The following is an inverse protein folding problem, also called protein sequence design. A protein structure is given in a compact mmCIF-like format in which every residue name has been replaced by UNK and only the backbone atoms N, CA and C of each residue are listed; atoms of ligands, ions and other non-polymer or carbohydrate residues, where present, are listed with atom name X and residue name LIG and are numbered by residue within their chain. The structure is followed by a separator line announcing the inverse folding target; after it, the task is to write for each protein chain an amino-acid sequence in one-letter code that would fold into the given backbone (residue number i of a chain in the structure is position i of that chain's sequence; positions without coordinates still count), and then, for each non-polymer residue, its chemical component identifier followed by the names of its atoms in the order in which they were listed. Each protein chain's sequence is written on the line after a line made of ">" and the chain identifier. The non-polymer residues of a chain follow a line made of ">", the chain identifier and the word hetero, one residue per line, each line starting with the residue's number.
data_IF_491541247824
#
_entry.id   IF_491541247824
#
_cell.length_a   1.000
_cell.length_b   1.000
_cell.length_c   1.000
_cell.angle_alpha   90.00
_cell.angle_beta   90.00
_cell.angle_gamma   90.00
#
_symmetry.space_group_name_H-M   'P 1'
#
loop_
_entity.id
_entity.type
_entity.pdbx_description
1 polymer ?
#
# COMPACT_ATOMS: atom_id res chain seq x y z
N UNK A 1 -8.21 -14.60 5.05
CA UNK A 1 -7.72 -12.74 4.53
C UNK A 1 -8.05 -12.99 2.93
N UNK A 2 -8.68 -12.42 2.57
CA UNK A 2 -8.68 -11.91 0.53
C UNK A 2 -8.17 -11.12 -0.04
N UNK A 3 -6.90 -10.70 -0.44
CA UNK A 3 -6.46 -9.51 -0.92
C UNK A 3 -7.87 -9.23 -2.24
N UNK A 4 -8.76 -9.84 -2.33
CA UNK A 4 -9.93 -9.82 -3.68
C UNK A 4 -10.92 -8.56 -2.80
N UNK A 5 -11.14 -8.75 -1.73
CA UNK A 5 -11.51 -7.85 -0.86
C UNK A 5 -11.14 -6.26 -0.43
N UNK A 6 -10.41 -5.87 -0.33
CA UNK A 6 -9.13 -5.03 -0.21
C UNK A 6 -8.97 -4.14 -1.21
N UNK A 7 -8.95 -4.93 -2.61
CA UNK A 7 -9.04 -4.12 -3.40
C UNK A 7 -10.23 -3.75 -4.61
N UNK A 8 -11.56 -4.64 -4.21
CA UNK A 8 -12.75 -4.42 -4.64
C UNK A 8 -13.03 -3.03 -3.79
N UNK A 9 -12.49 -2.71 -2.57
CA UNK A 9 -12.81 -1.94 -1.63
C UNK A 9 -12.37 -0.26 -2.42
N UNK A 10 -11.16 -0.53 -2.75
CA UNK A 10 -10.00 0.50 -2.74
C UNK A 10 -10.66 0.72 -4.24
N UNK A 11 -11.01 -0.09 -5.27
CA UNK A 11 -11.71 0.28 -6.64
C UNK A 11 -13.11 1.16 -6.50
N UNK A 12 -13.55 0.43 -5.82
CA UNK A 12 -14.35 1.87 -5.33
C UNK A 12 -14.28 3.26 -4.67
N UNK A 13 -13.31 2.84 -3.71
CA UNK A 13 -12.76 4.33 -2.77
C UNK A 13 -12.06 5.11 -4.27
N UNK A 14 -11.26 4.69 -4.95
CA UNK A 14 -10.58 5.68 -5.61
C UNK A 14 -11.53 6.04 -6.99
N UNK A 15 -12.92 6.37 -6.96
CA UNK A 15 -13.57 6.60 -7.77
C UNK A 15 -14.61 8.11 -7.30
N UNK A 16 -13.90 8.34 -6.00
CA UNK A 16 -14.66 9.23 -5.64
C UNK A 16 -13.59 9.74 -4.54
N UNK A 17 -12.32 9.39 -3.49
CA UNK A 17 -11.09 9.50 -3.69
C UNK A 17 -10.11 9.46 -4.55
N UNK A 18 -10.03 9.77 -5.74
CA UNK A 18 -8.59 9.24 -6.53
C UNK A 18 -7.22 9.54 -5.54
N UNK A 19 -5.91 8.54 -6.14
CA UNK A 19 -4.95 8.16 -5.33
C UNK A 19 -4.24 9.80 -6.42
N UNK A 20 -4.49 10.83 -7.03
CA UNK A 20 -3.76 11.46 -7.79
C UNK A 20 -4.29 12.89 -7.17
N UNK A 21 -3.44 13.98 -7.61
CA UNK A 21 -3.76 15.33 -7.13
C UNK A 21 -4.12 15.90 -8.85
N UNK A 22 -5.19 16.99 -8.79
CA UNK A 22 -6.09 17.67 -9.67
C UNK A 22 -5.41 19.10 -9.53
N UNK A 23 -4.80 19.36 -9.98
CA UNK A 23 -4.47 20.71 -9.80
C UNK A 23 -4.07 21.33 -8.46
N UNK A 24 -2.64 20.36 -7.93
CA UNK A 24 -2.13 20.14 -7.08
C UNK A 24 -3.43 20.42 -5.65
N UNK A 25 -4.86 19.63 -6.27
CA UNK A 25 -5.57 19.54 -5.15
C UNK A 25 -6.10 18.25 -4.81
N UNK A 26 -6.52 17.27 -4.08
CA UNK A 26 -7.52 16.09 -3.82
C UNK A 26 -8.61 16.31 -4.31
N UNK A 27 -8.70 15.40 -5.78
CA UNK A 27 -9.64 15.45 -6.24
C UNK A 27 -11.02 14.82 -5.35
N UNK A 28 -11.57 15.12 -4.59
CA UNK A 28 -12.36 14.57 -2.98
C UNK A 28 -13.86 14.62 -3.71
N UNK A 29 -14.51 13.46 -3.99
CA UNK A 29 -15.82 13.87 -4.13
C UNK A 29 -17.01 13.67 -2.68
N UNK A 30 -17.23 14.86 -1.87
CA UNK A 30 -17.69 15.22 -0.99
C UNK A 30 -18.55 14.67 -0.30
N UNK A 31 -19.65 14.63 -1.11
CA UNK A 31 -20.73 13.78 -1.62
C UNK A 31 -21.04 12.54 -1.01
N UNK A 32 -19.99 12.10 -1.43
CA UNK A 32 -19.81 10.40 -0.64
C UNK A 32 -19.32 10.00 0.30
N UNK A 33 -18.58 11.31 1.18
CA UNK A 33 -17.96 11.32 2.23
C UNK A 33 -18.48 11.98 3.60
N UNK A 34 -19.61 12.48 3.40
CA UNK A 34 -20.49 13.40 4.35
C UNK A 34 -20.56 12.81 5.15
N UNK A 35 -21.12 11.67 5.72
CA UNK A 35 -20.88 10.94 7.04
C UNK A 35 -20.07 11.09 7.81
N UNK A 36 -18.98 10.99 7.54
CA UNK A 36 -17.48 10.67 7.62
C UNK A 36 -16.51 12.40 7.45
N UNK A 37 -17.57 13.31 7.40
CA UNK A 37 -16.88 14.50 7.47
C UNK A 37 -17.26 15.46 8.52
N UNK A 38 -16.68 16.16 9.22
CA UNK A 38 -17.26 17.72 10.39
C UNK A 38 -18.39 18.16 9.52
N UNK A 39 -19.39 18.67 10.85
CA UNK A 39 -20.32 19.28 10.04
C UNK A 39 -20.88 18.91 8.98
N UNK A 40 -21.04 17.18 8.10
CA UNK A 40 -21.17 16.57 6.83
C UNK A 40 -20.16 17.41 5.75
N UNK A 41 -19.01 18.77 5.89
CA UNK A 41 -18.07 19.32 5.05
C UNK A 41 -17.09 19.31 5.38
N UNK A 42 -16.23 18.19 4.45
CA UNK A 42 -14.96 18.22 4.68
C UNK A 42 -13.88 19.39 4.00
N UNK A 43 -14.29 20.32 4.60
CA UNK A 43 -13.81 21.81 4.09
C UNK A 43 -11.63 21.87 3.93
N UNK A 44 -10.84 21.27 4.28
CA UNK A 44 -9.63 21.32 4.67
C UNK A 44 -9.53 20.13 4.24
N UNK A 45 -7.66 19.70 3.53
CA UNK A 45 -7.24 18.38 3.18
C UNK A 45 -7.22 17.24 4.66
N UNK A 46 -6.86 17.90 5.73
CA UNK A 46 -6.96 16.99 6.69
C UNK A 46 -8.11 16.35 7.24
N UNK A 47 -9.29 17.42 7.03
CA UNK A 47 -10.62 16.68 6.84
C UNK A 47 -11.00 15.44 5.83
N UNK A 48 -10.82 15.42 4.78
CA UNK A 48 -10.65 14.74 3.22
C UNK A 48 -10.19 14.09 3.91
N UNK A 49 -8.58 13.78 3.95
CA UNK A 49 -7.82 12.37 4.29
C UNK A 49 -8.75 11.45 5.43
N UNK A 50 -9.09 12.27 6.64
CA UNK A 50 -9.52 12.03 7.75
C UNK A 50 -11.22 11.12 7.11
N UNK A 51 -11.44 12.01 6.54
CA UNK A 51 -12.99 11.27 6.05
C UNK A 51 -12.55 9.77 5.24
N UNK A 52 -11.76 9.81 4.35
CA UNK A 52 -10.93 8.85 3.68
C UNK A 52 -10.83 7.69 4.47
N UNK A 53 -10.21 7.78 5.15
CA UNK A 53 -9.70 6.64 6.16
C UNK A 53 -11.04 6.11 7.06
N UNK A 54 -12.07 7.31 7.36
CA UNK A 54 -13.05 6.68 8.06
C UNK A 54 -13.98 5.89 6.93
N UNK A 55 -13.84 6.43 5.60
CA UNK A 55 -14.90 5.11 5.12
C UNK A 55 -14.13 4.07 4.86
N UNK A 56 -12.83 3.96 4.74
CA UNK A 56 -12.32 2.64 4.23
C UNK A 56 -12.46 1.60 5.59
N UNK A 57 -12.32 2.38 6.49
CA UNK A 57 -12.26 0.94 8.21
C UNK A 57 -13.80 0.89 7.88
N UNK A 58 -15.32 1.54 7.83
CA UNK A 58 -16.41 1.32 7.55
C UNK A 58 -16.22 -0.19 6.54
N UNK A 59 -16.14 0.51 5.32
CA UNK A 59 -16.11 -0.78 3.92
C UNK A 59 -15.52 -2.15 4.28
N UNK A 60 -14.19 -1.91 5.30
CA UNK A 60 -13.15 -2.91 5.56
C UNK A 60 -14.03 -3.71 6.51
N UNK A 61 -14.40 -3.47 7.29
CA UNK A 61 -14.75 -3.99 8.65
C UNK A 61 -16.38 -3.97 9.34
N UNK A 62 -17.09 -2.60 8.64
CA UNK A 62 -18.47 -2.49 9.57
C UNK A 62 -19.58 -2.87 8.77
N UNK A 63 -19.33 -2.46 7.22
CA UNK A 63 -20.65 -2.82 6.17
C UNK A 63 -20.66 -3.95 5.92
N UNK A 64 -20.00 -5.29 6.53
CA UNK A 64 -20.55 -6.43 5.71
C UNK A 64 -20.22 -7.25 7.35
N UNK A 65 -19.86 -6.70 8.24
CA UNK A 65 -19.71 -7.18 9.76
C UNK A 65 -18.77 -7.79 10.20
N UNK A 66 -18.33 -7.91 11.00
CA UNK A 66 -16.70 -8.90 11.75
C UNK A 66 -16.60 -10.23 11.80
N UNK A 67 -16.55 -10.44 10.28
CA UNK A 67 -16.55 -12.45 10.11
C UNK A 67 -15.26 -12.94 10.24
N UNK A 68 -14.02 -11.61 10.57
CA UNK A 68 -12.69 -12.32 10.21
C UNK A 68 -12.33 -12.52 11.72
N UNK A 69 -11.10 -13.23 11.61
CA UNK A 69 -9.62 -13.17 12.55
C UNK A 69 -9.55 -12.36 13.09
N UNK A 70 -8.71 -11.88 14.30
CA UNK A 70 -7.77 -10.45 14.46
C UNK A 70 -6.64 -10.41 13.61
N UNK A 71 -6.24 -11.49 13.25
CA UNK A 71 -5.10 -11.29 12.23
C UNK A 71 -4.84 -10.74 10.66
N UNK A 72 -6.25 -11.33 10.76
CA UNK A 72 -6.95 -10.80 9.48
C UNK A 72 -7.36 -8.81 9.61
N UNK A 73 -8.47 -8.84 10.54
CA UNK A 73 -8.18 -7.10 10.92
C UNK A 73 -7.47 -6.49 10.73
N UNK A 74 -6.21 -7.19 11.41
CA UNK A 74 -4.55 -6.30 11.63
C UNK A 74 -4.16 -6.18 10.07
N UNK A 75 -4.09 -7.11 9.37
CA UNK A 75 -3.42 -6.74 8.19
C UNK A 75 -4.61 -6.24 6.98
N UNK A 76 -5.76 -6.21 7.19
CA UNK A 76 -6.27 -5.75 5.96
C UNK A 76 -6.79 -3.63 6.65
N UNK A 77 -6.05 -3.46 7.92
CA UNK A 77 -6.07 -2.46 8.55
C UNK A 77 -4.60 -1.73 7.94
N UNK A 78 -3.27 -2.52 7.87
CA UNK A 78 -2.63 -2.34 7.25
C UNK A 78 -2.25 -1.21 6.33
N UNK A 79 -3.56 -2.36 5.23
CA UNK A 79 -3.53 -1.47 3.78
C UNK A 79 -3.94 -0.09 3.87
N UNK A 80 -5.00 0.18 4.42
CA UNK A 80 -5.34 1.37 4.62
C UNK A 80 -4.34 2.53 5.36
N UNK A 81 -3.65 2.26 6.43
CA UNK A 81 -1.99 2.58 6.63
C UNK A 81 -1.43 3.26 5.37
N UNK A 82 -0.83 2.01 4.65
CA UNK A 82 -0.48 2.19 3.31
C UNK A 82 -0.89 3.62 2.07
N UNK A 83 -2.44 3.09 2.02
CA UNK A 83 -2.82 4.16 1.44
C UNK A 83 -2.99 5.35 2.17
N UNK A 84 -3.22 5.83 3.66
CA UNK A 84 -2.89 7.23 4.22
C UNK A 84 -1.44 7.57 3.93
N UNK A 85 -0.04 7.00 4.47
CA UNK A 85 0.78 7.13 4.14
C UNK A 85 1.69 7.63 2.63
N UNK A 86 0.71 7.16 1.47
CA UNK A 86 0.97 7.55 0.17
C UNK A 86 0.12 8.72 0.41
N UNK A 87 -0.88 8.94 0.30
CA UNK A 87 -1.96 10.27 0.43
C UNK A 87 -0.80 11.39 0.94
N UNK A 88 -0.74 10.82 2.32
CA UNK A 88 0.69 12.39 2.86
C UNK A 88 1.72 12.51 2.02
N UNK A 89 1.77 11.59 1.57
CA UNK A 89 3.41 12.05 0.65
C UNK A 89 2.87 12.67 -0.77
N UNK A 90 1.50 12.83 -1.12
CA UNK A 90 1.47 13.47 -2.85
C UNK A 90 1.25 15.38 -2.23
N UNK A 91 1.19 15.13 -0.76
CA UNK A 91 1.04 17.34 -0.56
C UNK A 91 1.43 16.75 1.08
N UNK A 92 3.11 17.76 1.24
CA UNK A 92 3.07 17.57 2.58
C UNK A 92 2.04 18.33 3.31
N UNK A 93 2.49 18.06 4.35
CA UNK A 93 1.43 18.83 5.74
C UNK A 93 2.39 18.96 6.90
N UNK A 94 2.05 20.13 6.92
CA UNK A 94 3.16 21.08 8.08
C UNK A 94 3.21 20.28 8.76
N UNK A 95 4.84 19.63 9.68
CA UNK A 95 5.14 18.99 10.67
C UNK A 95 4.63 17.75 10.29
N UNK A 96 4.23 17.13 9.62
CA UNK A 96 4.22 15.66 8.92
C UNK A 96 5.02 15.36 8.38
N UNK A 97 6.17 14.46 9.09
CA UNK A 97 7.64 14.10 8.37
C UNK A 97 6.89 12.42 8.57
N UNK A 98 6.55 11.41 9.46
CA UNK A 98 6.05 9.98 9.76
C UNK A 98 4.28 9.92 9.49
N UNK A 99 4.13 9.23 9.61
CA UNK A 99 2.75 8.51 10.04
C UNK A 99 2.24 8.33 11.26
N UNK A 100 3.31 8.14 11.98
CA UNK A 100 3.61 8.76 13.31
C UNK A 100 2.83 10.13 13.69
N UNK A 101 3.15 11.01 13.17
CA UNK A 101 3.00 12.51 13.39
C UNK A 101 1.60 13.16 13.10
N UNK A 102 1.16 12.17 11.88
CA UNK A 102 -0.07 11.94 11.50
C UNK A 102 -1.01 11.84 12.28
N UNK A 103 -1.12 10.73 12.92
CA UNK A 103 -1.69 10.43 13.77
C UNK A 103 -2.12 10.60 14.96
N UNK A 104 -0.69 11.43 15.85
CA UNK A 104 -0.87 12.10 16.79
C UNK A 104 -1.61 13.37 17.05
N UNK A 105 -1.28 13.79 15.68
CA UNK A 105 -2.16 15.87 15.54
C UNK A 105 -3.11 15.69 15.00
N UNK A 106 -3.85 14.77 14.30
CA UNK A 106 -4.90 14.47 13.20
C UNK A 106 -6.02 13.10 13.39
N UNK A 107 -5.44 12.38 14.56
CA UNK A 107 -6.35 11.03 14.69
C UNK A 107 -6.83 11.09 15.84
N UNK A 108 -5.54 10.78 17.47
CA UNK A 108 -5.37 10.33 18.12
C UNK A 108 -6.98 11.01 19.06
N UNK A 109 -7.45 12.73 19.11
CA UNK A 109 -8.00 13.24 19.83
C UNK A 109 -8.86 13.12 19.37
N UNK A 110 -9.41 13.39 17.59
CA UNK A 110 -10.54 13.57 16.73
C UNK A 110 -11.26 12.35 16.96
N UNK A 111 -12.70 13.12 17.52
CA UNK A 111 -13.90 12.45 17.90
C UNK A 111 -14.50 12.17 16.56
N UNK A 112 -14.10 12.51 15.26
CA UNK A 112 -15.03 11.36 14.60
C UNK A 112 -14.97 10.06 14.61
N UNK A 113 -13.36 9.45 14.85
CA UNK A 113 -13.09 8.28 14.62
C UNK A 113 -13.51 7.54 15.97
N UNK A 114 -14.05 8.29 17.19
CA UNK A 114 -14.80 8.05 18.27
C UNK A 114 -16.36 8.01 18.29
N UNK A 115 -17.16 8.77 17.35
CA UNK A 115 -18.51 8.56 17.39
C UNK A 115 -18.66 7.05 16.34
N UNK A 116 -17.97 7.10 15.37
CA UNK A 116 -18.13 6.22 14.72
C UNK A 116 -18.44 4.75 15.18
N UNK A 117 -19.89 4.17 15.85
CA UNK A 117 -19.75 3.39 16.93
C UNK A 117 -20.09 2.00 16.11
N UNK A 118 -19.36 0.85 16.94
CA UNK A 118 -19.80 -0.69 16.09
C UNK A 118 -20.09 -1.61 17.13
N UNK A 119 -21.43 -2.09 16.37
CA UNK A 119 -21.81 -3.27 17.25
C UNK A 119 -21.10 -4.65 16.96
N UNK A 120 -19.88 -4.33 17.81
CA UNK A 120 -19.10 -5.88 18.08
C UNK A 120 -18.04 -5.77 19.30
N UNK A 121 -17.92 -6.97 20.14
CA UNK A 121 -17.79 -7.50 21.39
C UNK A 121 -16.44 -6.80 21.54
N UNK A 122 -15.34 -6.44 20.56
CA UNK A 122 -14.29 -5.98 20.57
C UNK A 122 -13.41 -5.23 20.03
N UNK A 123 -14.48 -4.56 19.28
CA UNK A 123 -14.78 -2.93 18.46
C UNK A 123 -15.66 -2.20 19.16
N UNK A 124 -15.84 -1.41 20.01
CA UNK A 124 -16.78 -0.37 20.23
C UNK A 124 -16.79 0.83 19.08
N UNK A 125 -15.78 0.78 18.86
CA UNK A 125 -15.47 2.37 17.51
C UNK A 125 -14.44 2.50 16.83
N UNK A 126 -14.25 3.20 15.34
CA UNK A 126 -13.36 3.24 14.73
C UNK A 126 -12.11 3.50 15.22
N UNK A 127 -11.94 4.00 16.07
CA UNK A 127 -10.43 4.72 16.97
C UNK A 127 -10.21 3.88 17.31
N UNK A 128 -10.48 1.92 18.08
CA UNK A 128 -9.74 1.03 18.47
C UNK A 128 -9.44 0.32 17.06
N UNK A 129 -9.68 -0.16 15.67
CA UNK A 129 -9.25 -0.56 15.06
C UNK A 129 -8.07 0.34 14.26
N UNK A 130 -8.17 1.39 14.34
CA UNK A 130 -6.53 2.25 13.53
C UNK A 130 -5.89 2.46 14.72
N UNK A 131 -5.74 1.98 15.78
CA UNK A 131 -5.29 1.75 17.46
C UNK A 131 -4.30 0.47 17.23
N UNK A 132 -4.95 -0.38 16.53
CA UNK A 132 -4.39 -1.67 16.10
C UNK A 132 -3.08 -1.73 15.54
N UNK A 133 -3.26 -0.79 14.43
CA UNK A 133 -1.99 -0.29 13.45
C UNK A 133 -1.28 0.49 13.62
N UNK A 134 -1.21 1.09 15.17
CA UNK A 134 0.01 2.08 15.60
C UNK A 134 1.42 1.27 15.32
N UNK A 135 1.73 0.30 15.59
CA UNK A 135 3.23 -0.45 15.45
C UNK A 135 3.57 -0.32 13.76
N UNK A 136 2.76 0.00 12.88
CA UNK A 136 3.00 0.44 11.57
C UNK A 136 3.05 1.77 11.07
N UNK A 137 3.21 2.47 12.27
CA UNK A 137 2.91 4.46 11.64
C UNK A 137 4.26 4.43 11.92
N UNK A 138 5.24 4.18 12.73
CA UNK A 138 6.90 4.91 12.83
C UNK A 138 7.38 4.54 11.66
N UNK A 139 7.05 5.12 10.17
CA UNK A 139 7.82 5.23 9.44
C UNK A 139 7.59 6.66 8.68
N UNK A 140 8.31 6.77 7.53
CA UNK A 140 8.62 8.17 7.22
C UNK A 140 7.43 7.94 5.72
N UNK A 141 6.94 9.08 5.44
CA UNK A 141 5.75 9.28 4.41
C UNK A 141 6.39 9.13 3.06
N UNK A 142 7.88 9.67 3.17
CA UNK A 142 8.17 9.87 1.62
C UNK A 142 8.87 8.26 1.26
N UNK A 143 8.50 7.62 1.92
CA UNK A 143 8.76 5.91 1.67
C UNK A 143 7.65 5.37 1.49
N UNK A 144 6.27 5.62 1.74
CA UNK A 144 5.12 4.88 1.36
C UNK A 144 4.78 5.08 -0.12
N UNK A 145 4.85 5.46 -1.14
CA UNK A 145 4.92 5.32 -2.17
C UNK A 145 5.38 4.28 -3.40
N UNK A 146 6.38 3.90 -2.08
CA UNK A 146 7.05 2.03 -2.84
C UNK A 146 6.39 1.09 -2.55
N UNK A 147 5.92 1.63 -1.06
CA UNK A 147 4.46 0.08 -0.90
C UNK A 147 2.77 0.05 -1.20
N UNK A 148 2.58 1.81 -1.50
CA UNK A 148 1.43 1.71 -2.29
C UNK A 148 1.48 1.42 -3.77
N UNK A 149 2.40 1.61 -4.43
CA UNK A 149 2.86 0.34 -5.59
C UNK A 149 3.07 -0.93 -5.49
N UNK A 150 3.45 -1.39 -4.58
CA UNK A 150 3.16 -3.28 -4.19
C UNK A 150 1.99 -3.06 -3.92
N UNK A 151 0.60 -2.77 -3.30
CA UNK A 151 -0.29 -2.76 -3.15
C UNK A 151 -0.86 -2.98 -4.09
N UNK A 152 -0.59 -1.53 -4.96
CA UNK A 152 -1.56 -1.67 -6.36
C UNK A 152 -0.95 -2.48 -6.91
N UNK A 153 0.07 -3.37 -7.04
CA UNK A 153 0.76 -4.56 -7.94
C UNK A 153 -0.44 -5.49 -7.35
N UNK A 154 -0.40 -5.53 -6.56
CA UNK A 154 -1.87 -6.86 -5.74
C UNK A 154 -3.07 -6.28 -5.88
N UNK A 155 -3.49 -5.50 -6.28
CA UNK A 155 -4.51 -5.45 -6.76
C UNK A 155 -4.47 -5.95 -8.35
N UNK A 156 -3.30 -4.87 -9.09
CA UNK A 156 -3.76 -5.78 -10.97
C UNK A 156 -3.66 -7.00 -10.94
N UNK A 157 -2.65 -7.88 -9.63
CA UNK A 157 -2.59 -9.11 -10.03
C UNK A 157 -4.17 -10.34 -9.76
N UNK A 158 -4.41 -9.74 -8.56
CA UNK A 158 -5.93 -9.89 -8.92
C UNK A 158 -6.90 -9.84 -9.55
N UNK A 159 -6.88 -8.74 -10.36
CA UNK A 159 -7.80 -8.47 -11.38
C UNK A 159 -7.37 -8.86 -12.80
N UNK A 160 -6.28 -9.21 -13.03
CA UNK A 160 -5.29 -9.81 -13.99
C UNK A 160 -6.31 -11.41 -14.12
N UNK A 161 -6.11 -12.03 -12.45
CA UNK A 161 -6.00 -13.27 -12.24
C UNK A 161 -7.48 -13.77 -12.44
N UNK A 162 -8.67 -12.59 -12.08
CA UNK A 162 -10.36 -12.85 -12.47
C UNK A 162 -10.47 -12.98 -13.31
N UNK A 163 -9.58 -12.00 -14.58
CA UNK A 163 -9.98 -11.81 -15.70
C UNK A 163 -8.90 -13.55 -17.04
N UNK A 164 -8.85 -14.66 -15.78
CA UNK A 164 -7.89 -15.46 -16.30
C UNK A 164 -6.53 -14.87 -17.47
N UNK A 165 -6.01 -13.83 -17.02
CA UNK A 165 -4.74 -13.48 -17.86
C UNK A 165 -4.09 -14.05 -17.29
N UNK A 166 -3.61 -15.03 -17.83
CA UNK A 166 -2.13 -15.66 -16.82
C UNK A 166 -0.64 -15.20 -17.44
N UNK A 167 -0.96 -14.16 -18.59
CA UNK A 167 0.87 -12.88 -18.62
C UNK A 167 0.82 -11.93 -18.45
N UNK A 168 -0.14 -11.23 -17.68
CA UNK A 168 -0.32 -10.06 -16.66
C UNK A 168 -0.38 -10.41 -15.49
N UNK A 169 -0.74 -11.85 -15.08
CA UNK A 169 -1.11 -12.21 -13.58
C UNK A 169 0.92 -12.15 -13.12
N UNK A 170 1.45 -13.06 -14.63
CA UNK A 170 3.26 -12.76 -13.96
C UNK A 170 4.24 -12.15 -14.57
N UNK A 171 3.53 -10.83 -15.49
CA UNK A 171 4.30 -9.23 -15.29
C UNK A 171 3.75 -8.63 -13.99
N UNK A 172 3.03 -8.89 -13.22
CA UNK A 172 2.77 -8.18 -12.69
C UNK A 172 3.22 -8.80 -11.16
N UNK A 173 3.68 -9.88 -10.87
CA UNK A 173 4.25 -10.97 -10.26
C UNK A 173 6.12 -10.52 -10.24
N UNK A 174 6.34 -10.19 -11.23
CA UNK A 174 7.42 -10.19 -11.92
C UNK A 174 7.83 -8.89 -10.86
N UNK A 175 7.25 -7.91 -11.58
CA UNK A 175 7.17 -6.28 -10.91
C UNK A 175 7.54 -6.53 -9.47
N UNK A 176 6.40 -6.84 -8.99
CA UNK A 176 6.20 -7.16 -7.61
C UNK A 176 7.38 -7.75 -7.05
N UNK A 177 8.04 -9.09 -7.40
CA UNK A 177 8.95 -9.40 -6.63
C UNK A 177 10.18 -8.81 -6.62
N UNK A 178 10.54 -7.68 -7.56
CA UNK A 178 11.62 -6.72 -8.25
C UNK A 178 11.47 -5.86 -7.10
N UNK A 179 10.77 -5.16 -7.24
CA UNK A 179 9.81 -4.25 -6.02
C UNK A 179 10.04 -4.31 -4.68
N UNK A 180 9.90 -5.55 -4.33
CA UNK A 180 9.57 -5.98 -2.85
C UNK A 180 11.01 -6.52 -2.58
N UNK A 181 11.89 -6.73 -3.46
CA UNK A 181 13.52 -7.30 -3.18
C UNK A 181 14.18 -6.03 -3.02
N UNK A 182 13.82 -5.09 -3.73
CA UNK A 182 14.44 -3.65 -3.47
C UNK A 182 14.18 -2.97 -2.59
N UNK A 183 12.69 -3.10 -1.81
CA UNK A 183 12.50 -2.57 -0.09
C UNK A 183 13.01 -3.45 0.95
N UNK A 184 13.01 -5.12 0.52
CA UNK A 184 13.76 -6.16 1.32
C UNK A 184 15.15 -5.73 1.67
N UNK A 185 15.99 -5.37 0.28
CA UNK A 185 17.42 -5.44 0.73
C UNK A 185 17.33 -3.89 1.12
N UNK A 186 16.62 -3.02 1.33
CA UNK A 186 17.35 -1.64 2.26
C UNK A 186 17.61 -1.55 3.67
N UNK A 187 18.30 -0.91 3.68
CA UNK A 187 19.23 -0.81 4.88
C UNK A 187 18.34 -0.43 6.03
N UNK A 188 17.13 0.35 5.83
CA UNK A 188 15.88 0.55 6.73
C UNK A 188 15.01 0.00 7.26
N UNK A 189 14.91 -1.51 6.57
CA UNK A 189 14.13 -2.55 6.79
C UNK A 189 15.20 -3.88 7.75
N UNK A 190 15.27 -3.14 8.85
CA UNK A 190 14.95 -3.49 10.04
C UNK A 190 14.25 -4.84 10.51
N UNK A 191 14.65 -5.57 11.43
CA UNK A 191 13.55 -6.47 11.45
C UNK A 191 12.33 -6.07 12.94
N UNK A 192 11.24 -6.17 12.83
CA UNK A 192 10.67 -5.56 13.64
C UNK A 192 10.30 -4.40 13.66
N UNK A 193 11.07 -3.72 13.01
CA UNK A 193 10.54 -1.97 12.66
C UNK A 193 9.56 -2.10 11.74
N UNK A 194 8.71 -1.03 11.62
CA UNK A 194 7.31 -0.59 10.93
C UNK A 194 7.33 -0.94 9.87
N UNK A 195 8.47 -0.76 9.10
CA UNK A 195 8.87 -0.77 7.69
C UNK A 195 8.87 -2.20 7.60
N UNK A 196 9.93 -3.04 7.71
CA UNK A 196 9.26 -4.61 7.78
C UNK A 196 8.50 -5.16 8.06
N UNK A 197 7.60 -4.64 9.01
CA UNK A 197 6.07 -4.97 9.05
C UNK A 197 4.67 -4.86 8.20
N UNK A 198 5.14 -3.55 7.91
CA UNK A 198 4.40 -3.64 6.45
C UNK A 198 4.57 -4.36 5.41
N UNK A 199 6.14 -4.45 5.21
CA UNK A 199 6.25 -5.28 3.56
C UNK A 199 5.74 -6.71 4.54
N UNK A 200 6.43 -7.12 5.39
CA UNK A 200 5.32 -8.64 5.74
C UNK A 200 4.53 -8.67 5.16
N UNK A 201 3.18 -7.66 5.86
CA UNK A 201 2.13 -7.97 5.40
C UNK A 201 1.66 -7.98 3.93
N UNK A 202 2.82 -7.18 3.18
CA UNK A 202 2.58 -7.54 1.60
C UNK A 202 2.61 -8.83 1.26
N UNK A 203 3.91 -9.44 1.69
CA UNK A 203 4.10 -10.65 1.40
C UNK A 203 3.23 -11.78 1.81
N UNK A 204 2.41 -11.50 2.75
CA UNK A 204 1.50 -12.26 3.07
C UNK A 204 0.10 -12.38 2.28
N UNK A 205 -0.02 -11.06 1.86
CA UNK A 205 -1.11 -11.06 0.54
C UNK A 205 -0.56 -11.59 -0.91
N UNK A 206 0.81 -11.64 -1.09
CA UNK A 206 1.26 -12.05 -2.05
C UNK A 206 1.45 -13.53 -2.54
N UNK A 207 1.76 -14.38 -1.35
CA UNK A 207 1.70 -15.67 -1.16
C UNK A 207 0.28 -16.22 -1.00
N UNK A 208 -0.36 -15.43 -0.64
CA UNK A 208 -2.09 -16.14 -0.42
C UNK A 208 -2.77 -15.78 -1.59
N UNK A 209 -2.50 -15.01 -2.39
CA UNK A 209 -3.45 -14.69 -3.73
C UNK A 209 -3.84 -16.18 -4.25
N UNK A 210 -2.76 -16.85 -4.46
CA UNK A 210 -3.28 -18.22 -5.32
C UNK A 210 -3.72 -19.28 -4.00
N UNK A 211 -4.36 -19.44 -2.88
CA UNK A 211 -4.44 -20.30 -2.06
C UNK A 211 -6.13 -20.28 -2.68
N UNK A 212 -6.86 -20.72 -3.78
CA UNK A 212 -8.34 -21.03 -3.45
C UNK A 212 -8.59 -21.38 -5.04
N UNK A 213 -7.84 -20.63 -6.26
CA UNK A 213 -8.51 -20.69 -7.36
C UNK A 213 -7.26 -21.33 -8.30
N UNK A 214 -7.80 -22.06 -9.15
CA UNK A 214 -6.64 -23.08 -10.34
C UNK A 214 -6.81 -22.42 -11.18
N UNK A 215 -5.97 -22.02 -11.97
CA UNK A 215 -5.74 -21.26 -13.41
C UNK A 215 -6.55 -22.63 -14.21
N UNK A 216 -7.39 -22.20 -15.17
CA UNK A 216 -8.02 -23.89 -15.45
C UNK A 216 -7.29 -23.90 -16.36
N UNK A 217 -5.92 -23.29 -16.92
CA UNK A 217 -5.18 -23.97 -17.79
C UNK A 217 -3.66 -23.89 -18.80
N UNK A 218 -3.28 -22.47 -17.65
CA UNK A 218 -2.08 -21.83 -17.94
C UNK A 218 -1.03 -21.97 -17.09
N UNK A 219 0.07 -22.23 -17.18
CA UNK A 219 1.18 -21.50 -16.34
C UNK A 219 1.16 -20.09 -15.75
N UNK A 220 1.46 -20.14 -14.46
CA UNK A 220 1.80 -18.20 -14.37
C UNK A 220 3.15 -18.51 -13.78
N UNK A 221 3.43 -17.47 -13.71
CA UNK A 221 5.25 -17.41 -13.21
C UNK A 221 5.29 -16.54 -12.14
N UNK A 222 5.01 -17.09 -10.85
CA UNK A 222 5.09 -16.14 -9.67
C UNK A 222 6.92 -15.95 -9.27
N UNK A 223 7.46 -15.67 -9.09
CA UNK A 223 9.11 -15.33 -8.05
C UNK A 223 8.72 -15.70 -6.92
N UNK A 224 9.46 -16.64 -6.17
CA UNK A 224 9.55 -16.69 -4.90
C UNK A 224 9.73 -15.52 -4.73
N UNK A 225 9.36 -14.64 -3.29
CA UNK A 225 9.78 -13.41 -2.43
C UNK A 225 11.01 -13.76 -1.52
N UNK A 226 12.49 -13.28 -1.57
CA UNK A 226 13.88 -13.26 -1.13
C UNK A 226 13.33 -13.48 1.03
N UNK A 227 14.00 -14.18 1.17
CA UNK A 227 13.53 -13.89 2.78
C UNK A 227 15.31 -14.22 3.93
N UNK A 228 16.27 -13.79 3.09
CA UNK A 228 17.46 -13.56 3.44
C UNK A 228 17.96 -11.98 2.58
N UNK A 229 18.56 -11.04 3.06
CA UNK A 229 18.81 -10.17 2.42
C UNK A 229 20.33 -10.34 1.50
N UNK A 230 20.19 -9.91 -0.18
CA UNK A 230 21.38 -10.08 -0.50
C UNK A 230 22.86 -9.23 -0.01
N UNK A 231 23.96 -10.39 0.10
CA UNK A 231 25.22 -9.77 0.49
C UNK A 231 25.28 -8.44 -0.06
N UNK A 232 25.55 -7.31 0.30
CA UNK A 232 26.52 -6.47 -0.07
C UNK A 232 27.98 -7.07 -1.01
N UNK A 233 28.01 -6.71 -2.01
CA UNK A 233 29.08 -6.79 -2.85
C UNK A 233 29.63 -5.77 -2.12
N UNK A 234 30.88 -5.55 -0.71
CA UNK A 234 32.03 -5.45 -0.63
C UNK A 234 32.68 -5.08 -1.94
N UNK A 235 32.79 -3.67 -2.36
CA UNK A 235 33.92 -3.62 -3.80
C UNK A 235 34.98 -4.23 -2.62
N UNK A 236 35.65 -5.12 -3.12
CA UNK A 236 37.43 -5.68 -2.52
C UNK A 236 38.13 -4.12 -2.51
N UNK A 237 38.14 -2.98 -2.30
CA UNK A 237 39.61 -2.53 -2.47
C UNK A 237 40.65 -3.22 -2.31
N UNK A 238 41.72 -2.45 -3.44
CA UNK A 238 42.62 -3.71 -3.80
C UNK A 238 43.04 -4.15 -2.46
N UNK A 239 43.30 -5.62 -2.29
CA UNK A 239 44.03 -6.61 -1.08
C UNK A 239 45.42 -6.58 -1.74
N UNK A 240 45.88 -5.68 -1.34
CA UNK A 240 47.47 -5.81 -1.06
C UNK A 240 47.88 -6.53 0.21
N UNK A 241 47.80 -8.07 -0.85
CA UNK A 241 48.41 -9.35 0.04
C UNK A 241 50.12 -9.08 0.64
N UNK A 242 50.15 -8.34 1.50
CA UNK A 242 51.73 -8.67 2.26
C UNK A 242 52.25 -10.37 2.29
N UNK A 243 53.35 -10.51 1.35
CA UNK A 243 54.07 -11.88 1.71
C UNK A 243 55.49 -10.96 2.41
N UNK A 244 56.05 -11.65 3.35
CA UNK A 244 57.19 -11.12 3.89
C UNK A 244 58.52 -12.28 2.90
N UNK A 245 59.27 -11.61 2.37
CA UNK A 245 60.83 -12.13 2.32
C UNK A 245 62.00 -11.31 1.89
N UNK A 246 63.19 -11.87 1.89
CA UNK A 246 63.90 -10.71 2.42
C UNK A 246 65.50 -10.66 1.82
N UNK A 247 65.57 -9.25 1.30
CA UNK A 247 67.38 -9.31 0.91
C UNK A 247 67.25 -8.27 -0.51
N UNK A 248 68.12 -7.60 -0.82
CA UNK A 248 69.06 -6.45 -0.60
C UNK A 248 69.64 -5.52 -1.23
N UNK A 249 70.16 -4.15 -0.62
CA UNK A 249 71.22 -3.26 -1.18
C UNK A 249 70.07 -2.39 -3.10
N UNK A 250 70.45 -1.21 -3.00
CA UNK A 250 70.97 -0.06 -2.47
C UNK A 250 70.47 1.13 -3.16
N UNK A 251 70.78 2.33 -2.71
CA UNK A 251 70.87 3.77 -3.53
C UNK A 251 69.42 4.78 -3.03
N UNK A 252 70.03 5.91 -3.61
CA UNK A 252 69.34 7.09 -2.82
C UNK A 252 68.40 7.83 -3.87
N UNK A 253 67.45 8.90 -3.49
CA UNK A 253 67.62 10.19 -3.34
C UNK A 253 66.13 11.05 -3.50
N UNK A 254 66.11 11.60 -2.82
CA UNK A 254 64.77 12.90 -2.27
C UNK A 254 64.05 13.54 -4.03
N UNK A 255 62.91 13.22 -3.59
CA UNK A 255 62.09 14.73 -4.02
C UNK A 255 61.19 14.72 -3.43
N UNK A 256 60.85 15.93 -2.87
CA UNK A 256 59.28 16.74 -2.55
C UNK A 256 58.93 16.97 -3.37
N UNK A 257 57.03 17.08 -2.95
CA UNK A 257 56.35 17.90 -3.08
C UNK A 257 55.17 17.61 -4.60
N UNK A 258 53.93 17.77 -4.35
CA UNK A 258 53.11 18.21 -5.01
C UNK A 258 51.35 18.16 -4.78
N UNK A 259 51.07 18.91 -3.96
CA UNK A 259 49.51 18.86 -4.03
C UNK A 259 49.04 19.39 -5.49
N UNK A 260 47.53 18.95 -5.66
CA UNK A 260 46.51 19.93 -5.44
C UNK A 260 45.32 19.60 -5.35
N UNK A 261 44.57 20.22 -4.68
CA UNK A 261 43.33 19.99 -4.72
C UNK A 261 41.97 19.90 -6.00
N UNK A 262 41.28 19.20 -6.22
CA UNK A 262 40.52 19.79 -6.99
C UNK A 262 39.09 19.41 -6.01
N UNK A 263 38.22 20.30 -6.10
CA UNK A 263 37.21 20.66 -5.27
C UNK A 263 35.86 20.49 -6.80
N UNK A 264 34.58 20.46 -6.15
CA UNK A 264 32.94 20.03 -6.61
C UNK A 264 33.21 19.96 -8.13
N UNK A 265 31.97 18.73 -8.11
CA UNK A 265 30.65 19.36 -8.48
C UNK A 265 29.73 17.85 -8.34
N UNK A 266 28.15 18.21 -7.38
CA UNK A 266 27.15 17.29 -7.29
C UNK A 266 26.31 17.90 -8.70
N UNK A 267 26.04 17.36 -9.45
CA UNK A 267 25.07 17.39 -10.43
C UNK A 267 23.37 17.47 -10.08
N UNK A 268 22.62 18.09 -9.79
CA UNK A 268 21.33 18.48 -9.65
C UNK A 268 20.42 17.67 -10.54
N UNK A 269 19.48 17.04 -11.03
CA UNK A 269 18.42 16.72 -10.84
C UNK A 269 17.98 17.26 -12.69
N UNK A 270 17.18 16.18 -13.26
CA UNK A 270 15.83 16.42 -13.80
C UNK A 270 14.92 15.41 -13.66
N UNK A 271 13.96 15.69 -13.02
CA UNK A 271 12.48 14.62 -13.54
C UNK A 271 11.87 15.57 -14.44
N UNK A 272 11.69 15.74 -15.78
CA UNK A 272 10.77 16.38 -16.61
C UNK A 272 10.66 15.18 -17.82
N UNK A 273 9.62 14.87 -18.27
CA UNK A 273 8.69 14.64 -19.40
C UNK A 273 8.90 12.87 -19.91
N UNK A 274 7.58 12.71 -19.81
CA UNK A 274 6.77 11.86 -20.60
C UNK A 274 5.24 11.12 -20.17
N UNK A 275 4.68 12.22 -20.30
CA UNK A 275 3.61 12.12 -20.56
C UNK A 275 3.04 11.98 -22.00
N UNK A 276 1.69 11.45 -22.42
CA UNK A 276 0.78 10.76 -23.66
C UNK A 276 1.47 9.61 -24.31
N UNK A 277 -0.08 9.13 -23.91
CA UNK A 277 -0.51 8.01 -24.95
C UNK A 277 -2.16 7.49 -24.11
N UNK A 278 -3.21 8.63 -24.01
CA UNK A 278 -4.62 8.39 -23.95
C UNK A 278 -5.31 8.53 -25.47
N UNK A 279 -5.78 6.98 -25.59
CA UNK A 279 -7.26 7.06 -26.33
C UNK A 279 -6.95 5.87 -27.62
N UNK A 280 -7.53 4.56 -26.95
CA UNK A 280 -9.30 4.48 -26.93
C UNK A 280 -9.47 3.51 -26.14
N UNK A 281 -10.10 3.37 -24.72
CA UNK A 281 -10.81 2.36 -23.97
C UNK A 281 -12.48 2.50 -23.75
N UNK A 282 -13.15 3.67 -24.42
CA UNK A 282 -14.46 4.27 -24.10
C UNK A 282 -15.37 3.22 -24.89
N UNK A 283 -14.50 1.63 -25.72
CA UNK A 283 -15.47 1.23 -26.63
C UNK A 283 -16.22 0.24 -25.86
N UNK A 284 -15.80 -0.56 -24.60
CA UNK A 284 -15.82 -1.55 -24.08
C UNK A 284 -16.62 -1.61 -22.74
N UNK A 285 -17.01 -0.66 -22.42
CA UNK A 285 -17.38 -0.33 -21.17
C UNK A 285 -18.77 -0.28 -21.28
N UNK A 286 -19.41 -0.34 -22.09
CA UNK A 286 -21.20 -0.57 -22.44
C UNK A 286 -21.60 -1.97 -22.38
N UNK A 287 -20.65 -3.20 -22.69
CA UNK A 287 -20.63 -4.56 -22.42
C UNK A 287 -21.06 -5.01 -20.92
N UNK A 288 -20.30 -4.45 -19.97
CA UNK A 288 -19.95 -4.77 -18.67
C UNK A 288 -21.37 -4.40 -17.64
N UNK A 289 -22.15 -3.16 -18.34
CA UNK A 289 -23.40 -3.28 -17.50
C UNK A 289 -24.49 -4.05 -17.60
N UNK A 290 -24.48 -4.73 -18.53
CA UNK A 290 -25.66 -5.97 -18.61
C UNK A 290 -25.81 -7.26 -17.86
N UNK A 291 -24.50 -7.66 -17.13
CA UNK A 291 -24.21 -8.34 -16.40
C UNK A 291 -24.23 -9.05 -15.09
N UNK A 292 -23.27 -7.30 -14.49
CA UNK A 292 -23.56 -6.63 -13.03
C UNK A 292 -24.95 -6.63 -12.40
N UNK A 293 -25.97 -6.06 -13.44
CA UNK A 293 -27.34 -5.81 -12.80
C UNK A 293 -28.21 -6.99 -12.66
N UNK A 294 -27.84 -8.06 -13.34
CA UNK A 294 -28.88 -9.11 -13.09
C UNK A 294 -27.84 -10.06 -11.81
N UNK A 295 -26.87 -10.00 -11.89
CA UNK A 295 -26.48 -10.61 -10.53
C UNK A 295 -26.88 -10.00 -9.08
N UNK A 296 -27.34 -8.76 -9.15
CA UNK A 296 -27.32 -7.97 -8.29
C UNK A 296 -28.99 -8.29 -7.76
N UNK A 297 -29.54 -7.98 -8.88
CA UNK A 297 -31.20 -8.61 -8.67
C UNK A 297 -31.63 -9.72 -8.25
N UNK A 298 -30.82 -10.74 -8.25
CA UNK A 298 -30.93 -11.91 -8.37
C UNK A 298 -30.58 -12.29 -6.32
N UNK A 299 -29.58 -11.61 -5.96
CA UNK A 299 -28.87 -11.89 -4.58
C UNK A 299 -29.88 -11.11 -4.25
N UNK A 300 -30.58 -9.64 -4.17
CA UNK A 300 -31.28 -9.28 -3.18
C UNK A 300 -32.57 -10.12 -2.91
N UNK A 301 -33.40 -10.41 -3.56
CA UNK A 301 -34.81 -11.33 -3.86
C UNK A 301 -34.16 -12.20 -2.93
N UNK A 302 -33.42 -12.86 -2.89
CA UNK A 302 -33.28 -14.36 -2.02
C UNK A 302 -32.77 -13.85 -0.54
N UNK A 303 -32.38 -12.65 0.03
CA UNK A 303 -32.56 -11.63 1.28
C UNK A 303 -33.64 -11.42 1.57
N UNK A 304 -34.84 -10.62 1.18
CA UNK A 304 -35.78 -10.47 1.49
C UNK A 304 -37.07 -11.50 1.67
N UNK A 305 -36.67 -12.55 1.01
CA UNK A 305 -37.56 -13.85 1.57
C UNK A 305 -37.07 -14.76 2.96
N UNK A 306 -35.22 -14.85 3.36
CA UNK A 306 -34.83 -15.11 4.25
C UNK A 306 -35.38 -14.52 5.64
N UNK A 307 -35.47 -12.97 5.32
CA UNK A 307 -35.85 -11.67 6.49
C UNK A 307 -37.33 -11.96 6.88
N UNK A 308 -38.20 -12.52 5.56
CA UNK A 308 -39.66 -12.76 6.06
C UNK A 308 -39.78 -13.80 6.89
N UNK A 309 -39.31 -15.39 6.64
CA UNK A 309 -39.14 -16.47 7.14
C UNK A 309 -39.04 -15.93 8.61
N UNK A 310 -37.48 -15.04 9.09
CA UNK A 310 -36.92 -14.93 10.45
C UNK A 310 -38.42 -14.50 11.30
N UNK A 311 -39.05 -13.33 10.85
CA UNK A 311 -39.92 -12.19 11.27
C UNK A 311 -40.92 -13.71 11.47
N UNK A 312 -41.31 -14.48 10.79
CA UNK A 312 -42.47 -15.44 11.16
C UNK A 312 -42.59 -16.44 12.18
N UNK A 313 -41.09 -16.76 12.41
CA UNK A 313 -40.86 -17.90 13.49
C UNK A 313 -40.41 -16.84 15.02
N UNK A 314 -40.79 -15.73 15.03
CA UNK A 314 -40.56 -14.54 16.07
C UNK A 314 -42.01 -14.75 16.40
N UNK A 315 -43.11 -15.07 16.10
CA UNK A 315 -44.45 -14.63 16.31
C UNK A 315 -45.00 -16.23 16.50
#
# INVERSE_FOLDING_TARGET
>A
MSISKVCGDFATFWKFFPDELKESKYDFKSTFFKDYCPNKNCNNDIEKINAGCLWLIYEFFVKLGFSAGQDVLKYDSVCIIIWLGYILSLKSQDGINKLSDYYSKHIKDNVEYSNHKIVDDKYDNYKKIIDETKEYMNIDINIMPKFYKLLKLLCNMYTAYNNQNSSQVSEYAKTFADGYTELFDDDNNDEGNSYNKILNVLSIYYNNLVKGNKFNTTSVDRPSLPTQKTPKKDNPGPKVTKATDISSETDNSDIATATPSSDITLSDSSLVNKLVIVLPILAAISIFWGISYKYSLFRFRKRSQKQKLREKLKK
#
